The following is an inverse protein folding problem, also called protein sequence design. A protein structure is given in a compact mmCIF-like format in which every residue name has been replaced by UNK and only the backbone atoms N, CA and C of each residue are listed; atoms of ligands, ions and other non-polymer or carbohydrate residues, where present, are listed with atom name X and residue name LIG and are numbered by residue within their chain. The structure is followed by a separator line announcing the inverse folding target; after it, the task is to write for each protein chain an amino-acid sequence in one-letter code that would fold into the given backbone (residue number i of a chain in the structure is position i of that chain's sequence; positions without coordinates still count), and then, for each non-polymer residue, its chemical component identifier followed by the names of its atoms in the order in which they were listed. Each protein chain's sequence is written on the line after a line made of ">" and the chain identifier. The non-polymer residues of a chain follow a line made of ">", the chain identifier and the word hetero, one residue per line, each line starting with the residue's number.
data_IF_349464759112
#
_entry.id   IF_349464759112
#
_cell.length_a   1.000
_cell.length_b   1.000
_cell.length_c   1.000
_cell.angle_alpha   90.00
_cell.angle_beta   90.00
_cell.angle_gamma   90.00
#
_symmetry.space_group_name_H-M   'P 1'
#
loop_
_entity.id
_entity.type
_entity.pdbx_description
1 polymer ?
#
# COMPACT_ATOMS: atom_id res chain seq x y z
N UNK A 1 6.91 4.75 -9.00
CA UNK A 1 5.38 4.11 -8.24
C UNK A 1 6.57 3.98 -6.94
N UNK A 2 7.33 2.99 -6.71
CA UNK A 2 8.14 2.69 -4.95
C UNK A 2 8.83 3.80 -4.60
N UNK A 3 9.51 4.61 -5.34
CA UNK A 3 10.11 5.81 -5.07
C UNK A 3 9.23 6.78 -4.40
N UNK A 4 8.40 7.63 -4.46
CA UNK A 4 6.99 8.33 -3.99
C UNK A 4 7.02 8.02 -2.33
N UNK A 5 6.67 6.94 -1.92
CA UNK A 5 6.44 6.16 -1.08
C UNK A 5 7.62 6.19 0.10
N UNK A 6 9.33 5.58 -0.43
CA UNK A 6 10.01 5.16 -0.06
C UNK A 6 10.38 6.30 0.30
N UNK A 7 10.51 7.69 -0.20
CA UNK A 7 11.26 8.92 0.45
C UNK A 7 10.25 9.39 1.28
N UNK A 8 8.79 9.24 1.01
CA UNK A 8 7.66 9.97 2.17
C UNK A 8 8.10 8.98 3.46
N UNK A 9 9.10 7.67 3.78
CA UNK A 9 8.77 7.58 4.92
C UNK A 9 9.66 8.49 5.81
N UNK A 10 11.24 8.58 5.24
CA UNK A 10 12.04 9.77 5.94
C UNK A 10 11.33 10.46 6.51
N UNK A 11 10.60 11.73 5.60
CA UNK A 11 9.48 12.68 6.44
C UNK A 11 8.98 11.93 7.65
N UNK A 12 7.96 11.22 7.62
CA UNK A 12 6.56 10.61 8.99
C UNK A 12 7.67 9.89 9.95
N UNK A 13 8.61 9.58 9.88
CA UNK A 13 9.28 9.07 11.01
C UNK A 13 10.39 10.23 11.46
N UNK A 14 11.29 11.40 10.78
CA UNK A 14 11.38 12.56 11.28
C UNK A 14 10.55 12.92 12.02
N UNK A 15 8.95 12.65 12.50
CA UNK A 15 8.22 13.44 13.00
C UNK A 15 7.39 12.07 13.98
N UNK A 16 8.24 11.32 14.30
CA UNK A 16 7.80 10.40 15.24
C UNK A 16 6.82 9.34 14.99
N UNK A 17 6.41 9.11 13.82
CA UNK A 17 5.31 8.73 13.41
C UNK A 17 5.87 6.76 12.88
N UNK A 18 4.79 6.29 13.18
CA UNK A 18 5.12 4.83 13.28
C UNK A 18 4.89 4.35 11.65
N UNK A 19 5.40 3.52 10.94
CA UNK A 19 5.69 3.21 9.32
C UNK A 19 5.15 1.95 9.53
N UNK A 20 3.77 1.58 8.31
CA UNK A 20 2.93 0.10 8.92
C UNK A 20 3.24 -0.40 7.44
N UNK A 21 4.12 -1.11 6.33
CA UNK A 21 4.38 -1.60 5.39
C UNK A 21 3.05 -2.77 5.45
N UNK A 22 2.73 -2.62 4.23
CA UNK A 22 1.63 -4.07 3.95
C UNK A 22 2.70 -5.13 3.66
N UNK A 23 3.73 -5.37 3.36
CA UNK A 23 4.26 -6.43 2.88
C UNK A 23 4.12 -7.06 1.75
N UNK A 24 4.16 -8.36 1.31
CA UNK A 24 3.53 -9.65 0.97
C UNK A 24 2.09 -10.02 1.23
N UNK A 25 1.49 -9.60 2.58
CA UNK A 25 0.23 -10.33 3.31
C UNK A 25 -0.80 -9.96 2.07
N UNK A 26 -0.99 -9.68 0.80
CA UNK A 26 -1.80 -9.52 0.05
C UNK A 26 -1.99 -10.95 -0.61
N UNK A 27 -0.95 -12.06 -0.33
CA UNK A 27 -1.22 -13.09 -0.65
C UNK A 27 -0.90 -13.41 -2.49
N UNK A 28 -1.54 -14.32 -3.12
CA UNK A 28 -1.31 -14.38 -4.25
C UNK A 28 -1.34 -13.37 -4.97
N UNK A 29 -2.65 -11.97 -4.87
CA UNK A 29 -2.86 -10.97 -5.43
C UNK A 29 -1.58 -9.96 -6.04
N UNK A 30 -0.53 -10.49 -4.86
CA UNK A 30 0.74 -9.55 -4.88
C UNK A 30 1.77 -10.22 -6.43
N UNK A 31 1.13 -11.78 -6.77
CA UNK A 31 1.85 -12.51 -7.29
C UNK A 31 1.26 -12.43 -9.13
N UNK A 32 0.16 -11.85 -9.10
CA UNK A 32 -0.51 -11.99 -10.84
C UNK A 32 0.06 -11.19 -11.35
N UNK A 33 0.75 -12.05 -12.45
CA UNK A 33 1.05 -11.61 -13.92
C UNK A 33 0.27 -11.18 -14.86
N UNK A 34 -0.83 -11.84 -14.82
CA UNK A 34 -1.99 -11.62 -15.75
C UNK A 34 -1.98 -9.95 -16.22
N UNK A 35 -1.95 -9.11 -15.23
CA UNK A 35 -2.89 -7.69 -15.61
C UNK A 35 -1.32 -6.81 -15.29
N UNK A 36 -1.04 -6.01 -16.23
CA UNK A 36 -0.27 -4.62 -15.45
C UNK A 36 -0.70 -3.80 -13.59
N UNK A 37 -0.61 -3.98 -12.82
CA UNK A 37 -1.07 -3.58 -12.00
C UNK A 37 0.27 -2.38 -11.42
N UNK A 38 -0.47 -1.36 -10.01
CA UNK A 38 0.37 -0.58 -9.16
C UNK A 38 0.44 -1.37 -8.12
N UNK A 39 1.80 -0.51 -7.31
CA UNK A 39 1.62 -1.64 -5.75
C UNK A 39 3.05 -2.26 -5.68
N UNK A 40 3.12 -2.14 -4.67
CA UNK A 40 4.84 -2.78 -4.08
C UNK A 40 4.52 -3.17 -2.02
N UNK A 41 5.88 -3.59 -1.95
CA UNK A 41 5.53 -4.04 -0.59
C UNK A 41 5.61 -2.96 0.28
N UNK A 42 6.00 -1.97 -0.28
CA UNK A 42 5.65 -0.62 0.95
C UNK A 42 4.09 0.44 0.69
N UNK A 43 3.40 -0.35 -0.17
CA UNK A 43 2.06 -0.03 0.00
C UNK A 43 1.56 -0.03 -1.45
N UNK A 44 0.30 0.06 -1.54
CA UNK A 44 -1.18 -0.24 -2.50
C UNK A 44 -0.59 1.28 -3.27
N UNK A 45 -0.92 1.35 -4.94
CA UNK A 45 -0.50 2.50 -6.30
C UNK A 45 -1.35 1.48 -6.78
N UNK A 46 -1.86 3.05 -7.83
CA UNK A 46 -2.26 2.99 -8.91
C UNK A 46 -1.41 3.37 -10.22
N UNK A 47 -0.78 2.79 -11.20
CA UNK A 47 -0.62 3.34 -12.49
C UNK A 47 -1.92 4.20 -12.80
N UNK A 48 -1.27 5.50 -13.11
CA UNK A 48 -2.32 6.20 -13.94
C UNK A 48 -2.90 6.71 -15.56
N UNK A 49 -1.26 5.74 -15.80
CA UNK A 49 -0.83 6.12 -17.39
C UNK A 49 -1.09 7.50 -18.18
N UNK A 50 -1.61 8.05 -19.02
CA UNK A 50 -1.75 9.52 -19.02
C UNK A 50 -2.88 10.18 -18.29
N UNK A 51 -3.69 9.54 -17.84
CA UNK A 51 -4.50 10.07 -16.69
C UNK A 51 -6.01 9.46 -17.05
N UNK A 52 -5.87 8.81 -18.23
CA UNK A 52 -7.28 8.40 -18.74
C UNK A 52 -7.54 6.48 -17.79
N UNK A 53 -6.63 6.28 -17.32
CA UNK A 53 -6.61 4.58 -16.65
C UNK A 53 -7.16 4.65 -15.52
N UNK A 54 -8.25 3.82 -15.38
CA UNK A 54 -9.33 3.71 -13.92
C UNK A 54 -8.18 2.55 -12.89
N UNK A 55 -7.95 3.09 -11.86
CA UNK A 55 -7.67 1.98 -10.86
C UNK A 55 -8.11 0.34 -11.16
N UNK A 56 -7.71 -0.49 -11.41
CA UNK A 56 -8.30 -2.07 -11.81
C UNK A 56 -8.75 -2.57 -10.38
N UNK A 57 -9.01 -3.89 -9.73
CA UNK A 57 -9.88 -4.03 -9.15
C UNK A 57 -9.01 -4.69 -8.29
N UNK A 58 -7.71 -5.25 -8.40
CA UNK A 58 -6.57 -5.76 -8.06
C UNK A 58 -6.21 -4.89 -7.49
N UNK A 59 -5.98 -2.86 -7.77
CA UNK A 59 -4.90 -2.21 -7.26
C UNK A 59 -6.37 -1.62 -6.31
N UNK A 60 -7.30 -1.41 -6.94
CA UNK A 60 -8.56 -1.41 -5.28
C UNK A 60 -8.37 -2.53 -4.19
N UNK A 61 -8.35 -3.71 -4.58
CA UNK A 61 -8.63 -4.84 -3.72
C UNK A 61 -7.41 -4.57 -2.50
N UNK A 62 -5.87 -4.23 -3.26
CA UNK A 62 -5.07 -3.61 -2.47
C UNK A 62 -4.74 -2.45 -1.62
N UNK A 63 -5.63 -1.55 -2.14
CA UNK A 63 -5.85 -0.55 -0.95
C UNK A 63 -6.76 -0.93 -0.01
N UNK A 64 -7.49 -1.56 -0.34
CA UNK A 64 -8.43 -2.10 0.69
C UNK A 64 -7.97 -2.91 1.49
N UNK A 65 -7.22 -3.91 1.60
CA UNK A 65 -6.18 -4.47 2.50
C UNK A 65 -5.13 -3.98 2.93
N UNK A 66 -4.86 -2.76 2.29
CA UNK A 66 -3.89 -1.89 3.06
C UNK A 66 -4.78 -1.29 4.51
N UNK A 67 -5.23 -0.19 3.76
CA UNK A 67 -6.42 -0.02 4.94
C UNK A 67 -6.91 -0.73 6.10
N UNK A 68 -7.21 -1.90 5.45
CA UNK A 68 -7.57 -2.96 6.87
C UNK A 68 -6.81 -3.30 7.75
N UNK A 69 -5.06 -3.87 7.42
CA UNK A 69 -3.94 -4.18 7.94
C UNK A 69 -3.71 -2.84 8.51
N UNK A 70 -3.63 -1.57 8.26
CA UNK A 70 -3.69 -0.05 9.00
C UNK A 70 -4.34 -0.20 10.40
N UNK A 71 -5.30 -0.56 9.81
CA UNK A 71 -6.68 -0.09 10.89
C UNK A 71 -6.44 -1.27 12.22
N UNK A 72 -6.27 -2.38 11.89
CA UNK A 72 -6.02 -3.53 12.97
C UNK A 72 -4.64 -3.43 13.44
N UNK A 73 -3.57 -2.86 12.43
CA UNK A 73 -2.44 -2.64 13.50
C UNK A 73 -2.28 -1.12 14.67
N UNK A 74 -3.16 -0.19 14.16
CA UNK A 74 -3.83 0.41 15.51
C UNK A 74 -4.72 0.31 16.08
N UNK A 75 -5.85 -0.23 16.27
CA UNK A 75 -6.56 -1.22 17.05
C UNK A 75 -5.76 -1.83 18.60
N UNK A 76 -4.64 -2.48 17.84
CA UNK A 76 -3.67 -2.92 18.50
C UNK A 76 -3.07 -2.61 19.67
N UNK A 77 -2.14 -0.90 18.98
CA UNK A 77 -1.90 -0.11 19.61
C UNK A 77 -2.59 0.25 20.58
N UNK A 78 -3.53 0.55 19.99
CA UNK A 78 -4.60 1.98 20.98
C UNK A 78 -5.20 1.22 22.27
N UNK A 79 -5.00 0.13 21.99
CA UNK A 79 -5.31 -1.15 23.49
C UNK A 79 -4.49 -1.27 24.28
N UNK A 80 -3.60 -0.60 24.25
CA UNK A 80 -2.15 -0.82 24.81
C UNK A 80 -1.73 0.15 26.09
#
# INVERSE_FOLDING_TARGET
>A
MGWSCWTAITQLVHHGMLFVPIGYTFGSGMFNMDDIRGGSPYGAGVLAGDGSRQPSEAELALAEHQGKYMAAFVKKLGQA
#
